data_IF_610803731150
#
_entry.id   IF_610803731150
#
_cell.length_a   1.000
_cell.length_b   1.000
_cell.length_c   1.000
_cell.angle_alpha   90.00
_cell.angle_beta   90.00
_cell.angle_gamma   90.00
#
_symmetry.space_group_name_H-M   'P 1'
#
loop_
_entity.id
_entity.type
_entity.pdbx_description
1 polymer ?
#
# COMPACT_ATOMS: atom_id res chain seq x y z
N UNK A 1 -0.15 -54.51 -21.15
CA UNK A 1 -0.09 -54.40 -19.25
C UNK A 1 1.73 -53.33 -19.14
N UNK A 2 0.99 -52.26 -18.99
CA UNK A 2 1.51 -51.94 -17.79
C UNK A 2 2.60 -51.36 -17.65
N UNK A 3 2.71 -49.81 -17.23
CA UNK A 3 2.50 -48.72 -16.96
C UNK A 3 3.72 -47.78 -16.86
N UNK A 4 2.92 -46.52 -17.25
CA UNK A 4 4.67 -45.01 -17.34
C UNK A 4 4.33 -44.92 -15.62
N UNK A 5 6.04 -44.49 -15.77
CA UNK A 5 6.32 -44.07 -14.36
C UNK A 5 7.04 -42.94 -14.73
N UNK A 6 6.55 -41.99 -13.89
CA UNK A 6 6.59 -40.06 -13.96
C UNK A 6 5.68 -40.16 -12.53
N UNK A 7 5.91 -38.75 -12.00
CA UNK A 7 7.94 -38.83 -11.57
C UNK A 7 7.92 -38.55 -9.78
N UNK A 8 8.52 -37.51 -9.76
CA UNK A 8 8.62 -36.26 -8.39
C UNK A 8 9.62 -35.62 -8.54
N UNK A 9 9.70 -34.41 -8.73
CA UNK A 9 10.76 -32.79 -8.87
C UNK A 9 10.09 -32.27 -7.21
N UNK A 10 11.45 -32.65 -6.58
CA UNK A 10 10.93 -31.83 -4.40
C UNK A 10 10.62 -30.36 -5.14
N UNK A 11 9.05 -29.81 -5.15
CA UNK A 11 8.43 -28.85 -4.53
C UNK A 11 9.19 -27.87 -3.93
N UNK A 12 10.14 -27.10 -4.78
CA UNK A 12 10.78 -26.09 -3.87
C UNK A 12 9.61 -24.88 -3.88
N UNK A 13 8.62 -24.69 -3.09
CA UNK A 13 7.91 -23.91 -2.57
C UNK A 13 8.79 -23.04 -1.80
N UNK A 14 9.58 -22.43 -1.78
CA UNK A 14 9.98 -21.74 -0.87
C UNK A 14 8.86 -20.46 -0.01
N UNK A 15 9.10 -20.50 1.55
CA UNK A 15 8.11 -19.51 2.50
C UNK A 15 7.39 -19.16 1.85
N UNK A 16 6.01 -19.75 1.59
CA UNK A 16 4.98 -18.37 1.40
C UNK A 16 5.37 -17.00 1.95
N UNK A 17 5.67 -16.02 1.04
CA UNK A 17 6.08 -14.73 1.54
C UNK A 17 4.43 -14.55 2.30
N UNK A 18 4.31 -14.09 3.36
CA UNK A 18 3.10 -13.89 4.70
C UNK A 18 2.85 -12.49 3.66
N UNK A 19 1.37 -12.76 3.20
CA UNK A 19 0.94 -11.94 2.23
C UNK A 19 0.79 -11.12 3.97
N UNK A 20 1.32 -9.13 3.78
CA UNK A 20 1.02 -9.19 4.85
C UNK A 20 -0.81 -8.70 5.10
N UNK A 21 -1.42 -9.44 6.65
CA UNK A 21 -2.50 -9.25 6.49
C UNK A 21 -3.12 -7.89 6.19
N UNK A 22 -3.65 -7.59 5.48
CA UNK A 22 -3.75 -6.37 5.89
C UNK A 22 -5.62 -6.36 6.87
N UNK A 23 -4.93 -5.84 8.07
CA UNK A 23 -5.84 -6.07 9.08
C UNK A 23 -7.28 -5.48 8.32
N UNK A 24 -7.94 -6.32 9.47
CA UNK A 24 -9.53 -6.03 9.43
C UNK A 24 -9.86 -5.10 9.46
N UNK A 25 -9.82 -3.51 9.07
CA UNK A 25 -9.61 -2.44 9.70
C UNK A 25 -11.28 -1.59 9.39
N UNK A 26 -12.13 -2.05 9.78
CA UNK A 26 -13.34 -1.77 9.95
C UNK A 26 -13.43 -0.66 11.07
N UNK A 27 -12.60 0.77 11.07
CA UNK A 27 -12.93 1.23 12.09
C UNK A 27 -14.12 1.26 12.95
N UNK A 28 -14.65 0.92 14.59
CA UNK A 28 -15.18 0.67 15.02
C UNK A 28 -15.73 2.55 15.39
N UNK A 29 -14.87 3.33 15.60
CA UNK A 29 -14.89 4.84 16.23
C UNK A 29 -13.96 5.95 14.77
N UNK A 30 -14.31 7.34 15.07
CA UNK A 30 -14.07 8.27 14.70
C UNK A 30 -12.09 8.37 14.44
N UNK A 31 -11.76 7.69 15.77
CA UNK A 31 -10.25 8.10 16.72
C UNK A 31 -9.82 7.00 15.75
N UNK A 32 -10.60 5.79 15.32
CA UNK A 32 -9.97 4.39 14.91
C UNK A 32 -9.53 4.77 13.01
N UNK A 33 -10.64 5.52 12.78
CA UNK A 33 -10.61 5.90 11.36
C UNK A 33 -9.79 7.27 10.67
N UNK A 34 -9.38 7.70 11.89
CA UNK A 34 -8.85 8.94 11.25
C UNK A 34 -7.25 8.55 11.37
N UNK A 35 -7.06 7.29 12.39
CA UNK A 35 -6.02 6.75 12.72
C UNK A 35 -5.66 5.59 11.78
N UNK A 36 -6.41 5.04 11.22
CA UNK A 36 -6.00 4.57 9.88
C UNK A 36 -5.75 5.33 8.27
N UNK A 37 -6.60 6.33 8.35
CA UNK A 37 -6.08 7.59 7.37
C UNK A 37 -4.79 7.82 7.66
N UNK A 38 -4.43 8.31 8.38
CA UNK A 38 -2.89 8.61 8.96
C UNK A 38 -2.08 7.67 8.67
N UNK A 39 -2.29 6.08 8.57
CA UNK A 39 -1.58 5.16 8.42
C UNK A 39 -1.21 5.19 6.93
N UNK A 40 -2.27 5.34 6.39
CA UNK A 40 -2.15 5.10 5.10
C UNK A 40 -1.70 6.15 4.03
N UNK A 41 -1.83 7.19 4.70
CA UNK A 41 -0.93 8.42 4.36
C UNK A 41 -0.01 8.50 4.17
N UNK A 42 0.70 7.78 5.45
CA UNK A 42 2.52 7.38 6.05
C UNK A 42 2.69 6.20 5.06
N UNK A 43 2.10 5.40 5.01
CA UNK A 43 2.54 4.36 3.54
C UNK A 43 2.15 4.64 2.41
N UNK A 44 1.38 5.42 1.84
CA UNK A 44 1.80 6.32 0.72
C UNK A 44 3.01 7.32 0.34
N UNK A 45 3.20 7.94 1.56
CA UNK A 45 4.79 8.57 1.56
C UNK A 45 5.69 7.81 1.59
N UNK A 46 6.03 6.32 2.29
CA UNK A 46 7.10 5.59 2.38
C UNK A 46 6.63 5.11 0.75
N UNK A 47 6.00 4.51 0.38
CA UNK A 47 6.12 4.03 -0.96
C UNK A 47 6.62 4.82 -1.86
N UNK A 48 6.42 6.37 -2.29
CA UNK A 48 6.58 7.32 -2.85
C UNK A 48 8.27 7.37 -3.20
N UNK A 49 8.47 7.38 -1.47
CA UNK A 49 10.24 7.05 -1.32
C UNK A 49 11.17 5.97 -1.82
N UNK A 50 10.45 5.01 -1.82
CA UNK A 50 10.88 3.90 -1.77
C UNK A 50 10.96 3.67 -3.45
N UNK A 51 9.62 4.31 -4.24
CA UNK A 51 9.87 3.91 -5.63
C UNK A 51 10.57 5.03 -6.16
N UNK A 52 11.23 6.17 -5.89
CA UNK A 52 12.09 7.07 -5.49
C UNK A 52 13.62 6.47 -6.28
N UNK A 53 13.82 5.78 -4.85
CA UNK A 53 14.99 4.90 -4.60
C UNK A 53 15.31 4.02 -5.88
N UNK A 54 14.70 2.87 -6.36
CA UNK A 54 14.26 2.20 -6.94
C UNK A 54 14.66 2.43 -8.38
N UNK A 55 14.06 3.72 -8.78
CA UNK A 55 14.09 4.43 -10.56
C UNK A 55 15.55 3.36 -11.03
N UNK A 56 16.63 4.50 -10.50
CA UNK A 56 17.75 4.44 -10.99
C UNK A 56 18.78 2.86 -11.32
N UNK A 57 18.24 1.67 -10.01
CA UNK A 57 18.63 0.83 -10.58
C UNK A 57 18.03 -0.03 -11.08
N UNK A 58 16.49 0.35 -11.13
CA UNK A 58 15.54 -0.73 -12.02
C UNK A 58 16.04 -0.20 -14.04
N UNK A 59 16.19 1.17 -13.81
CA UNK A 59 16.52 1.89 -15.27
C UNK A 59 17.82 0.81 -15.66
N UNK A 60 19.20 0.66 -14.75
CA UNK A 60 20.47 0.03 -14.90
C UNK A 60 20.26 -1.58 -14.89
N UNK A 61 19.58 -1.71 -14.46
CA UNK A 61 19.06 -3.73 -14.34
C UNK A 61 17.80 -3.90 -15.45
N UNK A 62 17.06 -3.48 -15.55
CA UNK A 62 15.92 -4.18 -16.21
C UNK A 62 15.28 -3.24 -17.34
N UNK A 63 16.55 -1.46 -17.71
CA UNK A 63 16.02 -0.78 -18.75
C UNK A 63 14.90 0.33 -18.07
N UNK A 64 15.20 1.25 -19.55
CA UNK A 64 14.23 2.85 -19.35
C UNK A 64 12.91 2.16 -19.25
N UNK A 65 11.96 1.29 -19.90
CA UNK A 65 10.79 1.90 -20.25
C UNK A 65 9.86 0.85 -17.97
N UNK A 66 11.05 -0.31 -17.76
CA UNK A 66 10.73 -0.38 -16.47
C UNK A 66 10.80 0.47 -15.38
N UNK A 67 11.76 1.71 -15.54
CA UNK A 67 12.48 2.46 -15.23
C UNK A 67 10.82 3.66 -14.87
N UNK A 68 9.93 3.72 -16.36
CA UNK A 68 9.40 4.69 -17.03
C UNK A 68 7.76 4.34 -15.73
N UNK A 69 7.92 2.93 -15.86
CA UNK A 69 6.66 2.80 -14.86
C UNK A 69 6.69 2.69 -13.64
N UNK A 70 7.59 2.83 -12.91
CA UNK A 70 8.08 3.04 -11.32
C UNK A 70 7.99 4.28 -11.10
N UNK A 71 8.17 5.37 -12.14
CA UNK A 71 7.60 6.61 -12.23
C UNK A 71 6.31 6.96 -12.55
N UNK A 72 5.79 5.97 -12.96
CA UNK A 72 3.92 6.62 -13.11
C UNK A 72 3.71 5.86 -11.47
N UNK A 73 4.23 5.00 -11.36
CA UNK A 73 3.60 4.44 -9.62
C UNK A 73 3.76 5.94 -8.70
N UNK A 74 4.77 5.84 -8.62
CA UNK A 74 5.69 7.14 -7.79
C UNK A 74 4.63 8.10 -8.12
N UNK A 75 4.17 8.76 -9.39
CA UNK A 75 3.51 9.93 -9.59
C UNK A 75 1.98 9.77 -8.45
N UNK A 76 1.24 8.46 -9.13
CA UNK A 76 0.08 7.65 -8.59
C UNK A 76 -0.25 7.81 -6.54
N UNK A 77 1.26 7.24 -6.47
CA UNK A 77 1.27 7.59 -4.97
C UNK A 77 1.51 9.06 -4.43
N UNK A 78 2.03 9.89 -5.36
CA UNK A 78 1.55 11.13 -4.59
C UNK A 78 0.50 11.84 -4.64
N UNK A 79 -0.46 11.35 -5.71
CA UNK A 79 -1.46 11.90 -6.07
C UNK A 79 -2.45 10.87 -5.10
N UNK A 80 -2.08 10.10 -4.59
CA UNK A 80 -3.22 8.94 -3.34
C UNK A 80 -2.72 9.89 -2.19
N UNK A 81 -1.43 9.86 -1.78
CA UNK A 81 -0.86 11.01 -0.44
C UNK A 81 -1.98 12.13 -0.33
N UNK A 82 -1.65 12.66 -1.50
CA UNK A 82 -2.22 14.26 -1.28
C UNK A 82 -3.94 14.20 -1.19
N UNK A 83 -4.43 12.76 -1.58
CA UNK A 83 -6.36 12.76 -1.54
C UNK A 83 -6.24 12.44 0.33
N UNK A 84 -5.39 11.71 0.72
CA UNK A 84 -5.47 10.70 1.74
C UNK A 84 -5.16 11.69 2.83
N UNK A 85 -4.42 13.03 2.62
CA UNK A 85 -4.63 13.71 3.24
C UNK A 85 -5.73 15.03 3.48
N UNK A 86 -6.66 15.15 2.63
CA UNK A 86 -7.33 15.65 2.42
C UNK A 86 -8.43 15.46 2.97
N UNK A 87 -8.66 13.85 3.02
CA UNK A 87 -9.72 13.11 3.51
C UNK A 87 -9.10 13.19 5.03
N UNK A 88 -7.88 13.22 5.46
CA UNK A 88 -8.13 13.05 6.81
C UNK A 88 -7.72 14.60 7.35
N UNK A 89 -8.11 15.19 6.78
CA UNK A 89 -8.59 17.06 7.25
C UNK A 89 -10.51 16.87 7.42
N UNK A 90 -10.78 16.14 6.26
CA UNK A 90 -12.11 16.32 6.27
C UNK A 90 -12.88 15.55 7.71
N UNK A 91 -12.16 14.11 7.91
CA UNK A 91 -12.30 13.87 9.04
C UNK A 91 -12.40 14.17 10.79
N UNK A 92 -11.47 14.55 10.24
CA UNK A 92 -10.99 15.86 11.74
C UNK A 92 -12.09 17.03 11.46
N UNK A 93 -12.38 17.25 10.67
CA UNK A 93 -13.27 18.22 10.73
C UNK A 93 -14.27 17.88 10.91
N UNK A 94 -15.07 16.47 10.37
CA UNK A 94 -16.25 16.30 10.84
C UNK A 94 -16.27 16.18 12.91
N UNK A 95 -15.39 15.65 12.96
CA UNK A 95 -15.31 15.34 14.55
C UNK A 95 -15.20 16.31 15.43
N UNK A 96 -14.72 17.77 15.01
CA UNK A 96 -15.01 18.99 16.07
C UNK A 96 -16.53 19.27 15.52
N UNK A 97 -17.18 18.93 14.89
CA UNK A 97 -18.17 19.60 14.63
C UNK A 97 -19.78 18.81 15.50
N UNK A 98 -19.46 17.62 16.09
CA UNK A 98 -19.96 17.03 17.06
C UNK A 98 -19.95 17.52 18.33
N UNK A 99 -19.14 18.23 18.96
CA UNK A 99 -18.93 18.20 20.85
C UNK A 99 -19.02 19.44 20.26
N UNK A 100 -20.24 20.16 19.60
CA UNK A 100 -21.26 21.50 20.61
C UNK A 100 -22.37 21.21 20.81
N UNK A 101 -22.83 20.79 22.01
CA UNK A 101 -24.38 20.70 22.66
C UNK A 101 -24.37 22.72 22.65
N UNK A 102 -25.39 22.73 22.06
CA UNK A 102 -25.57 24.41 22.69
C UNK A 102 -26.72 23.96 23.82
N UNK A 103 -25.85 25.06 25.07
CA UNK A 103 -26.56 25.25 26.25
C UNK A 103 -27.58 26.06 26.12
#
# INVERSE_FOLDING_TARGET
MVEDSVPTTPDSRGPAAGSPVLPDARPASQRELTAAIADAARLACVLTDLLSTLREPTKRLAGAGAAASLEVARRRSEEALMELEIALGDVRAAGGRTIQPNG
#
